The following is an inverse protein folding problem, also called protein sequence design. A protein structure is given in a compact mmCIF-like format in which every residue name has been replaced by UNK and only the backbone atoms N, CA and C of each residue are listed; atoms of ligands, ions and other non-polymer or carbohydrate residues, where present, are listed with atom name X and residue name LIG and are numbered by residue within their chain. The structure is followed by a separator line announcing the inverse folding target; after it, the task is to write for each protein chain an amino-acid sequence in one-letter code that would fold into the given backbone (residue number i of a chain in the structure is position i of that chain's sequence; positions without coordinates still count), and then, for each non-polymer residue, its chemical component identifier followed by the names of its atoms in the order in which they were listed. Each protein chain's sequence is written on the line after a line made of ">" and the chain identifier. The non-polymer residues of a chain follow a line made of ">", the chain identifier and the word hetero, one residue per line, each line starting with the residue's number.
data_IF_937894296368
#
_entry.id   IF_937894296368
#
_cell.length_a   1.000
_cell.length_b   1.000
_cell.length_c   1.000
_cell.angle_alpha   90.00
_cell.angle_beta   90.00
_cell.angle_gamma   90.00
#
_symmetry.space_group_name_H-M   'P 1'
#
loop_
_entity.id
_entity.type
_entity.pdbx_description
1 polymer ?
#
# COMPACT_ATOMS: atom_id res chain seq x y z
N UNK A 1 -34.65 -26.28 -32.11
CA UNK A 1 -34.00 -25.60 -33.76
C UNK A 1 -32.46 -25.34 -33.19
N UNK A 2 -31.22 -25.66 -33.95
CA UNK A 2 -29.97 -25.02 -33.61
C UNK A 2 -30.18 -23.39 -34.03
N UNK A 3 -29.35 -22.92 -32.79
CA UNK A 3 -29.17 -21.32 -33.40
C UNK A 3 -29.23 -20.62 -34.75
N UNK A 4 -29.04 -20.00 -34.92
CA UNK A 4 -28.99 -19.07 -36.42
C UNK A 4 -27.15 -18.16 -36.45
N UNK A 5 -26.61 -18.02 -37.27
CA UNK A 5 -25.25 -17.90 -37.47
C UNK A 5 -25.06 -16.34 -36.26
N UNK A 6 -26.18 -15.58 -37.23
CA UNK A 6 -25.67 -14.13 -36.15
C UNK A 6 -26.23 -14.37 -34.59
N UNK A 7 -27.00 -15.36 -34.07
CA UNK A 7 -27.25 -15.82 -32.64
C UNK A 7 -26.17 -15.73 -32.11
N UNK A 8 -25.43 -16.93 -32.56
CA UNK A 8 -23.89 -17.38 -32.46
C UNK A 8 -23.27 -16.42 -32.49
N UNK A 9 -22.91 -15.69 -33.47
CA UNK A 9 -21.99 -13.97 -33.41
C UNK A 9 -22.25 -12.91 -32.57
N UNK A 10 -23.37 -13.27 -32.19
CA UNK A 10 -23.77 -11.98 -30.66
C UNK A 10 -23.88 -13.14 -29.52
N UNK A 11 -23.39 -14.13 -29.28
CA UNK A 11 -23.14 -14.77 -28.45
C UNK A 11 -21.83 -14.59 -27.85
N UNK A 12 -21.02 -14.98 -29.06
CA UNK A 12 -19.38 -15.01 -28.68
C UNK A 12 -18.94 -13.24 -28.44
N UNK A 13 -19.87 -12.09 -29.51
CA UNK A 13 -19.58 -10.86 -29.12
C UNK A 13 -20.09 -10.43 -27.60
N UNK A 14 -21.31 -11.44 -27.12
CA UNK A 14 -21.23 -10.59 -25.87
C UNK A 14 -20.47 -11.27 -24.70
N UNK A 15 -19.79 -12.86 -25.17
CA UNK A 15 -18.50 -13.22 -24.25
C UNK A 15 -17.32 -12.86 -24.26
N UNK A 16 -16.97 -12.14 -25.33
CA UNK A 16 -15.84 -11.38 -25.07
C UNK A 16 -15.63 -9.95 -24.77
N UNK A 17 -17.28 -9.58 -24.58
CA UNK A 17 -17.42 -8.11 -24.19
C UNK A 17 -17.24 -8.85 -22.84
N UNK A 18 -18.00 -9.47 -22.10
CA UNK A 18 -17.72 -9.83 -20.51
C UNK A 18 -16.34 -10.37 -20.17
N UNK A 19 -15.17 -10.19 -20.81
CA UNK A 19 -14.10 -9.77 -20.23
C UNK A 19 -13.26 -8.46 -20.25
N UNK A 20 -13.93 -7.64 -21.05
CA UNK A 20 -13.58 -5.95 -21.04
C UNK A 20 -13.97 -5.20 -19.56
N UNK A 21 -15.00 -5.22 -19.60
CA UNK A 21 -16.09 -4.38 -18.07
C UNK A 21 -16.68 -5.71 -17.34
N UNK A 22 -16.46 -5.92 -16.08
CA UNK A 22 -16.79 -6.83 -15.15
C UNK A 22 -17.58 -5.72 -14.02
N UNK A 23 -18.38 -5.61 -14.02
CA UNK A 23 -19.06 -5.21 -12.43
C UNK A 23 -18.41 -5.92 -10.91
N UNK A 24 -18.17 -5.23 -10.53
CA UNK A 24 -17.36 -5.48 -8.98
C UNK A 24 -18.23 -6.63 -8.48
N UNK A 25 -17.74 -7.89 -8.14
CA UNK A 25 -18.32 -8.42 -7.44
C UNK A 25 -19.25 -7.96 -6.31
N UNK A 26 -20.40 -8.31 -5.85
CA UNK A 26 -20.63 -8.26 -4.70
C UNK A 26 -20.47 -8.60 -3.55
N UNK A 27 -20.37 -8.40 -2.23
CA UNK A 27 -20.15 -8.75 -1.04
C UNK A 27 -20.96 -9.84 -0.87
N UNK A 28 -21.43 -11.15 -1.29
CA UNK A 28 -23.25 -11.51 -0.62
C UNK A 28 -22.64 -11.96 0.58
N UNK A 29 -22.18 -11.72 1.00
CA UNK A 29 -21.66 -12.73 2.90
C UNK A 29 -20.68 -12.21 3.38
N UNK A 30 -21.43 -11.81 4.57
CA UNK A 30 -20.41 -10.98 5.86
C UNK A 30 -20.02 -11.79 7.05
N UNK A 31 -18.96 -11.64 7.48
CA UNK A 31 -19.01 -12.54 9.13
C UNK A 31 -20.02 -12.24 9.60
N UNK A 32 -20.44 -11.43 9.34
CA UNK A 32 -22.04 -10.89 10.74
C UNK A 32 -22.96 -12.16 10.84
N UNK A 33 -22.95 -13.08 9.39
CA UNK A 33 -23.99 -14.15 8.93
C UNK A 33 -23.43 -15.36 10.04
N UNK A 34 -22.80 -14.92 10.69
CA UNK A 34 -21.99 -16.05 11.56
C UNK A 34 -21.88 -15.78 12.98
N UNK A 35 -22.55 -14.91 13.48
CA UNK A 35 -22.33 -14.11 14.78
C UNK A 35 -21.37 -13.31 15.05
N UNK A 36 -20.38 -13.26 13.96
CA UNK A 36 -18.83 -12.45 14.06
C UNK A 36 -19.06 -11.02 13.88
N UNK A 37 -19.34 -10.17 14.94
CA UNK A 37 -19.42 -9.15 14.62
C UNK A 37 -18.12 -8.37 14.60
N UNK A 38 -17.40 -7.97 13.89
CA UNK A 38 -15.75 -6.93 13.92
C UNK A 38 -16.36 -5.57 14.27
N UNK A 39 -15.87 -5.34 15.51
CA UNK A 39 -16.14 -3.43 15.50
C UNK A 39 -15.00 -2.94 14.87
N UNK A 40 -13.62 -3.12 15.04
CA UNK A 40 -12.34 -2.82 14.38
C UNK A 40 -11.87 -3.10 13.04
N UNK A 41 -11.70 -2.18 12.00
CA UNK A 41 -10.90 -2.62 10.87
C UNK A 41 -9.48 -1.71 11.22
N UNK A 42 -8.18 -2.88 10.69
CA UNK A 42 -7.34 -2.28 10.13
C UNK A 42 -6.58 -2.39 8.64
N UNK A 43 -6.70 -1.01 8.40
CA UNK A 43 -6.26 -1.11 7.33
C UNK A 43 -4.31 -1.15 7.17
N UNK A 44 -4.41 -2.31 6.14
CA UNK A 44 -2.71 -2.55 6.11
C UNK A 44 -1.82 -2.08 5.20
N UNK A 45 -1.25 -1.16 5.08
CA UNK A 45 -0.14 -0.89 3.88
C UNK A 45 0.72 -1.32 4.41
N UNK A 46 1.83 -1.71 2.62
CA UNK A 46 2.99 -2.93 2.82
C UNK A 46 4.11 -1.54 2.05
N UNK A 47 5.08 -2.55 2.42
CA UNK A 47 6.34 -1.59 2.29
C UNK A 47 6.96 -1.42 0.72
N UNK A 48 8.00 -1.13 0.09
CA UNK A 48 7.95 -0.93 -1.10
C UNK A 48 8.76 -1.76 -1.70
N UNK A 49 8.13 -2.72 -2.84
CA UNK A 49 8.68 -4.02 -3.30
C UNK A 49 7.66 -5.22 -3.32
N UNK A 50 6.38 -5.24 -1.82
CA UNK A 50 5.40 -5.58 -1.57
C UNK A 50 4.88 -5.73 -2.35
N UNK A 51 3.63 -6.54 -2.10
CA UNK A 51 2.04 -6.46 -2.38
C UNK A 51 1.48 -6.20 -1.04
N UNK A 52 0.11 -6.54 -1.33
CA UNK A 52 -0.71 -6.46 -0.02
C UNK A 52 -0.54 -8.06 0.58
N UNK A 53 0.07 -9.46 0.13
CA UNK A 53 0.59 -10.29 0.84
C UNK A 53 1.87 -10.66 1.13
N UNK A 54 2.62 -9.70 0.43
CA UNK A 54 4.30 -10.10 1.01
C UNK A 54 5.46 -9.79 -0.41
N UNK A 55 6.15 -10.97 -0.32
CA UNK A 55 7.13 -10.07 -1.09
C UNK A 55 7.54 -12.02 -1.56
N UNK A 56 7.59 -12.55 -2.98
CA UNK A 56 8.26 -13.45 -3.22
C UNK A 56 9.74 -13.56 -3.61
N UNK A 57 10.68 -12.98 -2.55
CA UNK A 57 12.20 -13.01 -2.79
C UNK A 57 12.80 -14.37 -3.17
N UNK A 58 12.39 -15.48 -3.41
CA UNK A 58 12.71 -16.36 -3.53
C UNK A 58 12.76 -16.59 -4.90
N UNK A 59 12.26 -15.83 -5.83
CA UNK A 59 11.99 -15.82 -7.13
C UNK A 59 12.39 -14.39 -7.69
N UNK A 60 13.03 -14.63 -9.23
CA UNK A 60 13.31 -13.91 -10.01
C UNK A 60 12.05 -13.37 -10.59
N UNK A 61 12.25 -12.36 -10.76
CA UNK A 61 13.18 -10.94 -10.60
C UNK A 61 13.34 -10.69 -9.32
N UNK A 62 12.50 -10.50 -8.32
CA UNK A 62 12.46 -10.39 -6.76
C UNK A 62 13.51 -10.91 -5.86
N UNK A 63 14.31 -11.98 -6.16
CA UNK A 63 15.44 -12.08 -5.68
C UNK A 63 16.25 -11.25 -5.97
N UNK A 64 16.79 -10.45 -6.98
CA UNK A 64 17.75 -9.78 -7.17
C UNK A 64 17.43 -8.43 -6.80
N UNK A 65 16.24 -8.13 -5.85
CA UNK A 65 15.88 -6.47 -5.75
C UNK A 65 16.21 -6.16 -4.35
N UNK A 66 16.92 -7.72 -3.58
CA UNK A 66 17.79 -7.58 -2.26
C UNK A 66 18.56 -8.60 -1.71
N UNK A 67 20.14 -8.46 -2.59
CA UNK A 67 20.85 -9.57 -2.57
C UNK A 67 21.11 -9.86 -1.30
N UNK A 68 20.84 -11.17 -1.42
CA UNK A 68 20.82 -11.92 0.20
C UNK A 68 19.71 -12.38 0.97
N UNK A 69 18.90 -11.96 0.25
CA UNK A 69 17.53 -12.00 1.00
C UNK A 69 16.81 -13.40 0.04
N UNK A 70 16.74 -14.55 0.29
CA UNK A 70 16.26 -15.30 -0.75
C UNK A 70 14.85 -16.43 0.32
N UNK A 71 14.38 -15.59 0.97
CA UNK A 71 13.05 -15.98 1.83
C UNK A 71 11.80 -15.33 1.40
N UNK A 72 10.44 -16.36 1.18
CA UNK A 72 9.30 -15.43 0.73
C UNK A 72 8.99 -14.93 1.76
N UNK A 73 8.59 -13.49 2.00
CA UNK A 73 7.94 -12.35 3.02
C UNK A 73 6.44 -12.84 2.83
N UNK A 74 5.73 -13.84 3.58
CA UNK A 74 4.03 -13.43 3.89
C UNK A 74 3.54 -12.73 4.79
N UNK A 75 2.64 -12.13 4.66
CA UNK A 75 2.03 -11.48 5.44
C UNK A 75 0.48 -11.72 5.60
N UNK A 76 -0.13 -12.85 5.35
CA UNK A 76 -1.17 -13.88 6.02
C UNK A 76 -0.99 -14.20 7.59
N UNK A 77 -0.18 -14.59 8.17
CA UNK A 77 0.28 -14.97 9.71
C UNK A 77 -0.36 -13.13 10.29
N UNK A 78 0.39 -12.64 9.57
CA UNK A 78 -0.10 -10.91 10.53
C UNK A 78 -1.38 -11.16 10.71
N UNK A 79 -1.85 -10.83 9.35
CA UNK A 79 -3.46 -10.86 9.17
C UNK A 79 -4.22 -11.88 10.38
N UNK A 80 -3.97 -13.10 9.66
CA UNK A 80 -4.49 -13.99 10.58
C UNK A 80 -4.58 -13.26 12.00
N UNK A 81 -3.63 -12.76 12.69
CA UNK A 81 -2.89 -12.24 14.27
C UNK A 81 -4.29 -11.53 14.33
N UNK A 82 -4.45 -10.87 13.81
CA UNK A 82 -5.61 -9.53 13.43
C UNK A 82 -6.51 -9.90 13.32
N UNK A 83 -6.94 -10.96 12.72
CA UNK A 83 -8.30 -11.32 12.19
C UNK A 83 -8.48 -12.29 13.68
N UNK A 84 -8.12 -12.93 14.21
CA UNK A 84 -8.12 -14.21 15.75
C UNK A 84 -8.27 -12.97 16.55
N UNK A 85 -7.90 -11.37 17.04
CA UNK A 85 -8.21 -10.60 17.73
C UNK A 85 -9.60 -10.10 17.77
N UNK A 86 -10.41 -10.22 16.48
CA UNK A 86 -11.13 -9.46 16.29
C UNK A 86 -11.23 -8.63 14.89
N UNK A 87 -10.27 -8.44 14.61
CA UNK A 87 -10.14 -7.02 13.68
C UNK A 87 -10.33 -7.86 12.12
N UNK A 88 -11.74 -6.60 11.53
CA UNK A 88 -11.12 -6.55 9.89
C UNK A 88 -10.13 -6.25 9.40
N UNK A 89 -9.54 -6.81 8.62
CA UNK A 89 -7.94 -5.98 7.88
C UNK A 89 -8.60 -5.68 6.16
N UNK A 90 -8.06 -4.75 5.57
CA UNK A 90 -8.16 -4.01 4.59
C UNK A 90 -6.75 -4.05 3.97
N UNK A 91 -6.39 -4.90 3.41
CA UNK A 91 -4.68 -5.50 2.70
C UNK A 91 -5.44 -4.55 1.16
N UNK A 92 -4.26 -3.93 0.90
CA UNK A 92 -4.26 -3.17 -0.56
C UNK A 92 -3.32 -3.32 -0.78
N UNK A 93 -3.41 -3.29 -2.61
CA UNK A 93 -1.48 -2.66 -2.76
C UNK A 93 -1.77 -1.47 -3.38
N UNK A 94 -0.61 -1.11 -2.98
CA UNK A 94 0.00 0.69 -2.99
C UNK A 94 0.09 0.53 -4.34
N UNK A 95 -0.37 1.40 -5.34
CA UNK A 95 0.42 2.37 -6.87
C UNK A 95 1.73 1.57 -7.01
N UNK A 96 1.80 0.85 -8.26
CA UNK A 96 2.56 0.45 -9.37
C UNK A 96 2.64 -1.37 -8.26
N UNK A 97 2.09 -1.70 -7.63
CA UNK A 97 2.38 -3.03 -7.15
C UNK A 97 1.45 -3.69 -7.06
N UNK A 98 1.39 -5.03 -6.85
CA UNK A 98 0.59 -6.50 -7.35
C UNK A 98 -0.55 -5.89 -8.35
N UNK A 99 -2.07 -6.00 -8.19
CA UNK A 99 -2.71 -5.59 -8.87
C UNK A 99 -3.14 -3.86 -9.47
N UNK A 100 -2.47 -3.09 -8.37
CA UNK A 100 -2.86 -1.65 -8.26
C UNK A 100 -2.19 -1.15 -9.81
N UNK A 101 -3.18 -0.39 -10.49
CA UNK A 101 -2.66 0.50 -11.57
C UNK A 101 -1.37 1.08 -11.26
N UNK A 102 -0.93 1.44 -12.66
CA UNK A 102 0.33 2.17 -12.25
C UNK A 102 0.19 4.08 -12.83
N UNK A 103 0.64 4.66 -11.95
CA UNK A 103 0.36 6.55 -11.99
C UNK A 103 1.83 7.13 -12.07
N UNK A 104 1.69 8.57 -12.26
CA UNK A 104 2.85 9.22 -12.24
C UNK A 104 3.98 8.91 -12.99
N UNK A 105 4.28 7.93 -14.18
CA UNK A 105 5.44 7.66 -15.08
C UNK A 105 5.89 6.42 -14.17
N UNK A 106 5.40 5.51 -13.16
CA UNK A 106 6.33 4.85 -12.45
C UNK A 106 7.32 5.76 -11.03
N UNK A 107 6.92 6.80 -10.54
CA UNK A 107 7.13 7.90 -9.40
C UNK A 107 6.42 7.02 -8.66
N UNK A 108 7.66 6.39 -7.44
CA UNK A 108 7.35 5.76 -6.15
C UNK A 108 8.07 6.93 -5.32
N UNK A 109 7.23 6.84 -4.18
CA UNK A 109 7.73 7.80 -2.63
C UNK A 109 7.47 9.01 -2.73
N UNK A 110 6.42 9.55 -3.71
CA UNK A 110 5.69 10.99 -3.31
C UNK A 110 4.43 10.62 -3.08
N UNK A 111 3.55 9.90 -4.15
CA UNK A 111 2.10 10.28 -4.48
C UNK A 111 1.08 8.94 -3.82
N UNK A 112 1.87 8.35 -2.70
CA UNK A 112 1.33 6.92 -2.44
C UNK A 112 0.13 7.45 -1.36
N UNK A 113 0.78 8.87 -0.35
CA UNK A 113 -0.14 9.27 0.19
C UNK A 113 -1.39 9.34 -0.16
N UNK A 114 -2.24 9.42 -1.76
CA UNK A 114 -2.96 9.42 -1.95
C UNK A 114 -4.19 8.01 -1.74
N UNK A 115 -2.96 7.07 -2.11
CA UNK A 115 -3.60 5.80 -1.58
C UNK A 115 -4.36 5.71 -0.29
N UNK A 116 -3.00 5.88 0.70
CA UNK A 116 -3.73 6.22 2.21
C UNK A 116 -4.93 6.49 2.28
N UNK A 117 -5.20 8.13 1.78
CA UNK A 117 -6.61 8.65 1.66
C UNK A 117 -7.53 7.56 0.96
N UNK A 118 -7.09 7.15 -0.21
CA UNK A 118 -8.48 6.29 -1.15
C UNK A 118 -8.70 5.07 0.15
N UNK A 119 -7.50 4.38 0.73
CA UNK A 119 -8.09 3.44 1.85
C UNK A 119 -9.18 3.54 3.09
N UNK A 120 -9.11 5.31 3.39
CA UNK A 120 -9.97 5.49 4.31
C UNK A 120 -11.03 5.95 3.56
N UNK A 121 -10.95 6.58 2.23
CA UNK A 121 -12.29 6.76 1.88
C UNK A 121 -12.83 5.39 1.56
N UNK A 122 -12.23 4.37 1.08
CA UNK A 122 -12.72 3.21 0.74
C UNK A 122 -13.78 2.44 1.83
N UNK A 123 -13.26 2.56 3.15
CA UNK A 123 -13.92 1.48 4.45
C UNK A 123 -15.11 2.88 4.45
N UNK A 124 -15.04 4.02 4.86
CA UNK A 124 -16.06 4.89 5.10
C UNK A 124 -17.24 5.23 4.10
N UNK A 125 -16.96 5.02 2.72
CA UNK A 125 -18.02 4.80 1.87
C UNK A 125 -18.92 3.50 1.74
N UNK A 126 -18.62 2.92 2.56
CA UNK A 126 -19.41 1.50 2.76
C UNK A 126 -20.29 1.40 3.65
N UNK A 127 -21.47 0.76 3.44
CA UNK A 127 -22.45 0.43 4.82
C UNK A 127 -21.98 -0.29 5.98
N UNK A 128 -21.41 -1.22 5.33
CA UNK A 128 -20.70 -2.30 6.46
C UNK A 128 -19.50 -2.04 7.36
N UNK A 129 -19.02 -0.84 6.95
CA UNK A 129 -17.61 -0.41 7.55
C UNK A 129 -17.49 0.89 7.56
N UNK A 130 -18.32 1.55 7.32
CA UNK A 130 -18.16 3.38 7.89
C UNK A 130 -18.50 3.97 9.16
N UNK A 131 -18.85 2.83 10.01
CA UNK A 131 -19.04 3.53 11.18
C UNK A 131 -18.21 2.04 12.55
N UNK A 132 -16.81 1.45 11.20
CA UNK A 132 -16.45 1.22 11.98
C UNK A 132 -15.04 1.41 12.81
N UNK A 133 -14.37 1.37 13.96
CA UNK A 133 -13.34 1.73 14.16
C UNK A 133 -11.90 1.65 13.76
N UNK A 134 -11.50 2.43 13.24
CA UNK A 134 -10.02 2.47 11.97
C UNK A 134 -8.70 2.51 12.90
N UNK A 135 -8.12 1.33 12.67
CA UNK A 135 -6.64 1.36 13.06
C UNK A 135 -5.72 1.14 11.75
N UNK A 136 -4.39 2.14 11.96
CA UNK A 136 -3.63 1.87 10.24
C UNK A 136 -2.04 0.92 11.12
N UNK A 137 -2.31 -0.15 10.13
CA UNK A 137 -1.22 -0.72 10.13
C UNK A 137 -0.14 -0.42 8.99
N UNK A 138 0.76 0.14 9.34
CA UNK A 138 1.70 1.63 8.35
C UNK A 138 2.65 0.95 8.01
N UNK A 139 3.47 -0.35 7.12
CA UNK A 139 5.20 -0.91 7.10
C UNK A 139 5.65 0.11 6.37
N UNK A 140 6.69 0.65 6.69
CA UNK A 140 8.00 1.08 5.80
C UNK A 140 7.63 2.12 5.24
N UNK A 141 7.39 2.06 3.36
CA UNK A 141 7.46 3.09 2.71
C UNK A 141 5.55 3.36 2.93
N UNK A 142 4.84 2.27 3.54
CA UNK A 142 3.18 2.61 3.86
C UNK A 142 3.22 3.64 5.03
N UNK A 143 4.34 3.73 6.08
CA UNK A 143 4.24 4.28 7.10
C UNK A 143 5.02 6.07 6.44
N UNK A 144 5.73 5.95 5.59
CA UNK A 144 6.28 6.65 4.83
C UNK A 144 4.65 7.73 4.22
N UNK A 145 3.90 7.63 3.87
CA UNK A 145 2.65 7.79 2.91
C UNK A 145 2.11 8.07 3.85
N UNK A 146 1.44 7.31 5.17
CA UNK A 146 0.53 7.67 5.77
C UNK A 146 1.02 8.93 6.98
N UNK A 147 2.33 8.99 7.04
CA UNK A 147 2.90 10.62 7.34
C UNK A 147 2.69 11.61 6.38
N UNK A 148 3.04 11.33 5.23
CA UNK A 148 3.04 12.46 3.99
C UNK A 148 1.26 12.46 3.67
N UNK A 149 0.33 11.61 3.88
CA UNK A 149 -1.11 12.16 4.11
C UNK A 149 -1.70 12.74 5.07
N UNK A 150 -1.47 12.62 6.52
CA UNK A 150 -1.76 12.87 7.68
C UNK A 150 -1.27 14.41 7.44
N UNK A 151 0.17 14.81 6.49
CA UNK A 151 0.46 16.35 6.57
C UNK A 151 -0.57 17.01 5.72
N UNK A 152 -0.76 16.49 4.05
CA UNK A 152 -1.48 16.44 2.73
C UNK A 152 -3.41 16.99 3.30
N UNK A 153 -3.61 15.85 4.19
CA UNK A 153 -5.21 15.83 4.46
C UNK A 153 -5.30 15.18 5.86
N UNK A 154 -4.99 16.32 6.94
CA UNK A 154 -4.99 15.81 8.13
C UNK A 154 -6.58 15.45 8.65
N UNK A 155 -7.82 15.94 7.91
CA UNK A 155 -8.81 15.55 8.20
C UNK A 155 -9.24 14.47 7.95
N UNK A 156 -8.67 13.85 7.10
CA UNK A 156 -8.52 12.28 6.68
C UNK A 156 -8.91 11.60 7.49
N UNK A 157 -8.34 11.67 9.03
CA UNK A 157 -7.42 10.98 9.77
C UNK A 157 -8.30 10.98 11.60
N UNK A 158 -9.35 11.76 11.19
CA UNK A 158 -10.43 12.48 12.18
C UNK A 158 -10.93 10.70 12.49
N UNK A 159 -11.27 10.24 13.81
CA UNK A 159 -11.67 8.85 13.87
C UNK A 159 -10.75 7.94 13.83
N UNK A 160 -10.02 7.60 13.50
CA UNK A 160 -8.49 6.43 12.97
C UNK A 160 -7.98 6.60 14.90
N UNK A 161 -7.95 5.18 15.39
CA UNK A 161 -7.56 4.96 17.08
C UNK A 161 -6.06 5.30 17.12
N UNK A 162 -5.55 4.84 16.17
CA UNK A 162 -4.16 4.59 16.63
C UNK A 162 -3.65 4.29 14.89
N UNK A 163 -1.95 4.37 15.14
CA UNK A 163 -0.97 3.79 13.98
C UNK A 163 0.26 3.12 14.33
N UNK A 164 0.25 1.66 13.66
CA UNK A 164 1.31 0.99 13.75
C UNK A 164 1.89 1.65 12.76
N UNK A 165 3.45 1.86 13.10
CA UNK A 165 4.48 2.02 11.89
C UNK A 165 5.60 1.50 11.91
N UNK A 166 5.85 0.28 11.24
CA UNK A 166 7.17 -0.96 11.73
C UNK A 166 8.20 0.50 10.36
N UNK A 167 9.57 0.45 11.09
CA UNK A 167 10.83 1.02 10.03
C UNK A 167 10.10 1.64 8.92
N UNK A 168 9.37 2.93 9.29
CA UNK A 168 9.72 4.01 8.31
C UNK A 168 11.03 4.36 7.70
N UNK A 169 11.23 4.69 6.83
CA UNK A 169 12.73 4.70 5.81
C UNK A 169 12.80 6.24 5.89
N UNK A 170 14.00 6.68 6.42
CA UNK A 170 14.75 7.96 6.17
C UNK A 170 15.42 7.83 4.37
N UNK A 171 15.09 8.26 3.53
CA UNK A 171 15.91 8.08 2.31
C UNK A 171 17.34 8.65 2.56
N UNK A 172 17.03 9.87 2.96
CA UNK A 172 18.65 10.43 3.11
C UNK A 172 19.64 9.24 4.01
N UNK A 173 19.37 8.88 4.63
CA UNK A 173 20.06 8.23 6.00
C UNK A 173 20.34 6.86 5.12
N UNK A 174 19.33 6.63 3.83
CA UNK A 174 19.27 5.09 3.13
C UNK A 174 20.34 5.31 2.52
N UNK A 175 20.39 6.36 1.50
CA UNK A 175 21.95 6.46 0.56
C UNK A 175 22.62 6.82 1.24
N UNK A 176 22.90 7.49 1.93
CA UNK A 176 24.24 7.36 3.05
C UNK A 176 25.07 6.27 3.50
N UNK A 177 24.04 5.56 3.89
CA UNK A 177 24.53 3.81 4.36
C UNK A 177 24.62 3.68 2.97
N UNK A 178 24.08 3.41 2.09
CA UNK A 178 23.61 3.06 0.85
C UNK A 178 25.48 3.20 0.04
N UNK A 179 26.05 4.88 0.21
CA UNK A 179 27.49 5.06 -0.62
C UNK A 179 28.75 4.53 0.66
N UNK A 180 28.35 4.51 2.02
CA UNK A 180 29.08 3.72 2.58
C UNK A 180 29.74 2.40 2.71
N UNK A 181 27.87 1.43 2.09
CA UNK A 181 28.47 0.12 2.08
C UNK A 181 29.13 -0.32 0.57
N UNK A 182 28.54 1.01 -0.43
CA UNK A 182 29.68 1.06 -1.57
C UNK A 182 31.22 1.70 -1.52
N UNK A 183 31.88 1.96 0.14
CA UNK A 183 32.30 2.50 -0.30
C UNK A 183 33.19 4.03 -0.54
N UNK A 184 31.43 4.59 -0.89
CA UNK A 184 31.76 6.10 -2.04
C UNK A 184 32.14 6.88 -1.22
N UNK A 185 32.75 7.88 -0.94
CA UNK A 185 32.91 9.05 0.01
C UNK A 185 31.48 9.83 0.17
N UNK A 186 31.12 10.21 1.60
CA UNK A 186 29.59 10.56 1.64
C UNK A 186 29.37 12.21 1.15
N UNK A 187 30.82 12.65 0.82
CA UNK A 187 31.08 13.81 0.17
C UNK A 187 30.19 13.61 -1.08
N UNK A 188 30.03 13.07 -2.08
CA UNK A 188 29.30 12.89 -3.10
C UNK A 188 27.86 12.64 -2.90
N UNK A 189 26.91 12.89 -1.92
CA UNK A 189 25.68 13.02 -1.50
C UNK A 189 25.24 13.98 -2.57
N UNK A 190 25.81 15.08 -2.61
CA UNK A 190 25.40 16.08 -3.43
C UNK A 190 25.11 15.79 -4.92
N UNK A 191 25.95 15.20 -5.91
CA UNK A 191 25.82 14.44 -6.93
C UNK A 191 24.73 13.43 -6.84
N UNK A 192 24.87 12.57 -6.25
CA UNK A 192 23.42 11.45 -5.73
C UNK A 192 22.06 12.32 -5.78
N UNK A 193 21.89 13.24 -4.79
CA UNK A 193 20.89 14.20 -4.64
C UNK A 193 20.33 14.73 -6.07
N UNK A 194 21.38 15.46 -6.80
CA UNK A 194 21.10 16.04 -8.25
C UNK A 194 21.13 14.77 -8.99
N UNK A 195 21.56 13.98 -9.05
CA UNK A 195 20.61 12.70 -10.28
C UNK A 195 19.39 12.10 -10.10
N UNK A 196 19.33 11.91 -8.47
CA UNK A 196 18.23 11.74 -8.08
C UNK A 196 16.54 13.25 -8.14
N UNK A 197 16.98 14.30 -8.09
CA UNK A 197 16.02 15.88 -8.49
C UNK A 197 16.22 15.69 -10.30
N UNK A 198 17.06 15.25 -10.79
CA UNK A 198 16.66 14.97 -11.92
C UNK A 198 15.83 14.12 -12.91
N UNK A 199 15.38 13.00 -12.13
CA UNK A 199 14.68 11.59 -12.41
C UNK A 199 13.69 12.17 -11.46
N UNK A 200 13.04 12.64 -10.42
CA UNK A 200 12.13 12.63 -9.95
C UNK A 200 11.66 14.13 -10.06
N UNK A 201 12.38 15.00 -10.10
CA UNK A 201 12.04 16.58 -9.75
C UNK A 201 11.63 16.86 -8.28
N UNK A 202 12.15 15.80 -6.90
CA UNK A 202 12.18 16.39 -5.80
C UNK A 202 13.37 16.18 -5.09
N UNK A 203 13.71 16.42 -4.41
CA UNK A 203 14.97 16.77 -3.55
C UNK A 203 15.02 15.62 -2.35
N UNK A 204 15.58 14.69 -1.64
CA UNK A 204 15.56 13.72 -1.02
C UNK A 204 14.77 13.72 -0.10
N UNK A 205 15.16 15.02 0.83
CA UNK A 205 14.68 15.59 2.19
C UNK A 205 13.51 15.54 2.09
N UNK A 206 12.83 16.31 0.98
CA UNK A 206 11.14 16.69 0.60
C UNK A 206 10.59 15.06 0.42
N UNK A 207 11.08 13.69 0.39
CA UNK A 207 10.18 12.07 0.26
C UNK A 207 10.70 11.97 1.81
N UNK A 208 11.42 12.32 2.54
CA UNK A 208 11.94 11.65 3.78
C UNK A 208 10.80 11.77 5.19
N UNK A 209 10.48 11.21 5.80
CA UNK A 209 9.42 10.98 6.87
C UNK A 209 9.87 12.33 8.06
N UNK A 210 11.11 12.53 8.35
CA UNK A 210 11.29 13.65 9.57
C UNK A 210 10.45 15.04 9.33
N UNK A 211 10.54 15.42 8.43
CA UNK A 211 9.52 16.65 7.79
C UNK A 211 8.18 16.07 7.90
N UNK A 212 7.83 15.07 7.97
CA UNK A 212 6.32 14.80 7.83
C UNK A 212 5.93 14.47 9.48
N UNK A 213 6.71 13.82 10.33
CA UNK A 213 6.54 13.57 11.62
C UNK A 213 6.07 14.19 12.79
N UNK A 214 5.66 15.66 12.53
CA UNK A 214 5.65 17.21 13.18
C UNK A 214 4.01 16.95 13.01
N UNK A 215 3.31 16.21 11.58
CA UNK A 215 2.19 16.39 11.22
C UNK A 215 1.16 15.17 12.11
N UNK A 216 1.94 14.29 12.83
CA UNK A 216 0.87 12.85 13.39
C UNK A 216 0.40 13.40 13.94
N UNK A 217 -0.70 12.86 13.87
CA UNK A 217 -2.39 12.98 14.46
C UNK A 217 -2.68 11.87 15.53
N UNK A 218 -2.45 11.12 15.06
CA UNK A 218 -3.04 9.79 15.92
C UNK A 218 -2.08 9.15 17.22
N UNK A 219 -1.84 8.13 17.63
CA UNK A 219 -1.49 7.47 18.83
C UNK A 219 -0.32 6.81 17.64
N UNK A 220 0.69 7.07 17.71
CA UNK A 220 1.73 6.39 16.88
C UNK A 220 2.31 5.54 18.05
N UNK A 221 2.89 4.23 17.31
CA UNK A 221 3.57 3.45 18.12
C UNK A 221 4.75 2.80 16.83
N UNK A 222 6.23 2.81 16.40
CA UNK A 222 6.90 3.41 16.03
C UNK A 222 8.02 1.85 16.49
N UNK A 223 8.44 0.78 15.55
CA UNK A 223 9.56 0.21 15.91
C UNK A 223 10.31 -0.31 14.70
#
# INVERSE_FOLDING_TARGET
>A
MAPSEEEIEAILRQVANGFREWPLSLIMHSPEEAGMDYEEIIIASHPRWFNRAGLPSHVEPWSKLMPGNDFQVNFIPDYKILHDAGCNVLAYDIRHHGHSGSGNHGLFGVFEWRDIVGSLAYIRGREDTRDMAVGLFSRCAGANATLAAMKRRPEVFEGVRCMLAPQPLSLRVAFERALEQLQIPVSRMEDLERHFFLKTSFKVDQMSPPSDAKHVRVPTFLY
#
